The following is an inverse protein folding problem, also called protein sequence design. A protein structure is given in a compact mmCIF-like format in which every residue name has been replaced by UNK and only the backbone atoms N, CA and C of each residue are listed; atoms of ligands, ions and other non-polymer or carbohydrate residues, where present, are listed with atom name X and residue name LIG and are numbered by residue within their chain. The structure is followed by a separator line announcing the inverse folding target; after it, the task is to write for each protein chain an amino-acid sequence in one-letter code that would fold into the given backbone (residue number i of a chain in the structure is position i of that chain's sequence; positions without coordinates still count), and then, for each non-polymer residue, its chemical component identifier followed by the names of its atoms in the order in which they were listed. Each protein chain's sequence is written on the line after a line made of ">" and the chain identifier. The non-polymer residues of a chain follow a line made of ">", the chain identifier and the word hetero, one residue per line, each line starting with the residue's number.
data_IF_733779812086
#
_entry.id   IF_733779812086
#
_cell.length_a   1.000
_cell.length_b   1.000
_cell.length_c   1.000
_cell.angle_alpha   90.00
_cell.angle_beta   90.00
_cell.angle_gamma   90.00
#
_symmetry.space_group_name_H-M   'P 1'
#
loop_
_entity.id
_entity.type
_entity.pdbx_description
1 polymer ?
#
# COMPACT_ATOMS: atom_id res chain seq x y z
N UNK A 1 20.89 46.62 3.25
CA UNK A 1 22.13 47.54 2.79
C UNK A 1 21.82 48.99 2.40
N UNK A 2 22.14 50.02 2.91
CA UNK A 2 22.13 51.68 2.92
C UNK A 2 23.37 52.12 2.38
N UNK A 3 23.30 53.44 1.59
CA UNK A 3 24.05 53.85 1.32
C UNK A 3 25.01 54.61 2.05
N UNK A 4 26.40 54.83 1.68
CA UNK A 4 27.31 55.56 2.47
C UNK A 4 26.94 57.00 3.16
N UNK A 5 26.34 57.96 2.80
CA UNK A 5 25.45 58.93 2.86
C UNK A 5 24.50 59.51 3.85
N UNK A 6 24.01 57.79 4.50
CA UNK A 6 22.83 57.96 5.40
C UNK A 6 23.47 56.94 6.55
N UNK A 7 24.83 56.48 6.25
CA UNK A 7 25.70 55.56 7.02
C UNK A 7 25.80 56.77 8.29
N UNK A 8 25.22 56.85 9.45
CA UNK A 8 25.54 57.76 10.86
C UNK A 8 27.15 57.27 11.10
N UNK A 9 27.43 55.58 11.40
CA UNK A 9 29.12 55.51 11.82
C UNK A 9 29.55 55.63 10.84
N UNK A 10 31.28 55.99 11.73
CA UNK A 10 32.20 56.43 10.82
C UNK A 10 32.55 55.46 10.34
N UNK A 11 33.04 55.53 8.82
CA UNK A 11 33.38 54.18 8.20
C UNK A 11 34.89 53.69 8.40
N UNK A 12 34.88 52.41 9.14
CA UNK A 12 36.17 51.86 9.43
C UNK A 12 36.85 51.26 8.07
N UNK A 13 38.09 51.00 8.42
CA UNK A 13 38.95 49.75 7.41
C UNK A 13 38.62 48.11 7.21
N UNK A 14 38.02 48.18 6.05
CA UNK A 14 37.46 46.33 6.28
C UNK A 14 38.15 45.61 5.99
N UNK A 15 40.23 46.61 6.19
CA UNK A 15 41.10 44.99 6.27
C UNK A 15 41.78 44.80 7.68
N UNK A 16 41.31 45.67 8.34
CA UNK A 16 41.85 45.84 9.55
C UNK A 16 41.02 46.42 10.95
N UNK A 17 40.16 46.62 10.00
CA UNK A 17 39.10 47.15 11.37
C UNK A 17 39.47 48.45 11.98
N UNK A 18 40.22 49.28 11.74
CA UNK A 18 40.60 50.89 12.87
C UNK A 18 40.08 52.31 11.76
N UNK A 19 39.82 52.97 12.02
CA UNK A 19 39.42 54.12 11.43
C UNK A 19 41.13 54.84 10.93
N UNK A 20 41.36 54.71 9.53
CA UNK A 20 42.38 55.65 8.81
C UNK A 20 42.09 55.66 7.46
N UNK A 21 42.98 56.87 6.58
CA UNK A 21 42.64 57.25 5.54
C UNK A 21 43.97 56.59 5.10
N UNK A 22 43.71 56.21 3.20
CA UNK A 22 44.92 55.63 2.66
C UNK A 22 45.15 54.69 2.28
N UNK A 23 46.72 53.84 2.14
CA UNK A 23 46.89 52.64 2.05
C UNK A 23 47.16 51.52 3.31
N UNK A 24 45.90 51.05 3.58
CA UNK A 24 46.20 49.75 4.70
C UNK A 24 47.96 49.65 4.77
N UNK A 25 48.61 49.71 5.60
CA UNK A 25 49.54 48.97 6.06
C UNK A 25 49.65 48.07 7.32
N UNK A 26 48.55 48.16 8.51
CA UNK A 26 48.02 46.98 9.11
C UNK A 26 48.17 45.70 8.53
N UNK A 27 48.40 44.36 9.11
CA UNK A 27 47.29 42.88 9.18
C UNK A 27 46.35 42.97 9.36
N UNK A 28 46.14 41.99 8.26
CA UNK A 28 44.84 41.85 8.16
C UNK A 28 43.45 41.42 9.69
N UNK A 29 42.79 42.47 9.66
CA UNK A 29 41.61 41.68 10.97
C UNK A 29 40.46 41.58 10.58
N UNK A 30 39.57 40.72 10.87
CA UNK A 30 38.28 40.72 10.97
C UNK A 30 37.45 41.55 12.05
N UNK A 31 36.53 42.92 11.76
CA UNK A 31 35.70 43.57 12.56
C UNK A 31 34.71 42.66 13.50
N UNK A 32 33.91 41.64 12.06
CA UNK A 32 33.17 40.49 12.40
C UNK A 32 33.68 39.39 13.67
N UNK A 33 34.72 38.34 13.07
CA UNK A 33 34.98 37.63 13.61
C UNK A 33 36.24 37.69 14.24
N UNK A 34 36.83 38.54 14.47
CA UNK A 34 38.73 38.94 15.01
C UNK A 34 39.75 38.12 14.41
N UNK A 35 39.30 37.24 13.41
CA UNK A 35 40.16 36.29 12.45
C UNK A 35 41.61 37.33 11.56
N UNK A 36 42.11 36.54 11.51
CA UNK A 36 43.60 36.92 10.53
C UNK A 36 42.76 37.23 9.02
N UNK A 37 41.92 37.56 8.82
CA UNK A 37 41.39 38.12 7.54
C UNK A 37 40.54 39.47 7.12
N UNK A 38 40.80 39.92 5.88
CA UNK A 38 39.44 40.97 5.80
C UNK A 38 38.52 40.98 5.83
N UNK A 39 37.43 41.96 6.59
CA UNK A 39 35.71 42.05 7.09
C UNK A 39 34.80 41.67 5.77
N UNK A 40 35.80 41.46 4.30
CA UNK A 40 35.00 40.67 3.25
C UNK A 40 35.02 39.66 2.74
N UNK A 41 35.93 38.99 3.71
CA UNK A 41 36.58 37.48 3.15
C UNK A 41 35.34 36.10 3.08
N UNK A 42 34.96 35.46 2.46
CA UNK A 42 33.80 34.99 2.01
C UNK A 42 34.25 33.41 3.19
N UNK A 43 35.82 33.48 3.53
CA UNK A 43 36.17 32.33 4.65
C UNK A 43 35.50 32.65 5.89
N UNK A 44 34.95 33.61 6.45
CA UNK A 44 34.80 34.43 7.75
C UNK A 44 33.51 33.12 7.99
N UNK A 45 34.31 32.89 9.24
CA UNK A 45 33.05 32.02 9.93
C UNK A 45 31.73 32.41 10.01
N UNK A 46 31.18 33.90 10.49
CA UNK A 46 30.28 34.46 10.87
C UNK A 46 29.53 35.04 9.52
N UNK A 47 30.38 34.93 8.37
CA UNK A 47 29.85 35.02 6.60
C UNK A 47 29.14 33.92 6.38
N UNK A 48 29.95 32.89 6.54
CA UNK A 48 29.33 31.27 6.23
C UNK A 48 27.99 31.55 7.10
N UNK A 49 28.23 31.37 8.26
CA UNK A 49 26.51 31.31 9.80
C UNK A 49 26.17 32.31 8.51
N UNK A 50 25.61 33.54 8.54
CA UNK A 50 25.21 34.08 8.28
C UNK A 50 24.41 33.64 6.43
N UNK A 51 25.19 33.62 6.05
CA UNK A 51 24.71 32.71 4.33
C UNK A 51 24.11 31.54 4.50
N UNK A 52 23.91 30.55 4.68
CA UNK A 52 23.36 29.44 5.47
C UNK A 52 22.10 29.38 6.30
N UNK A 53 22.13 30.53 7.23
CA UNK A 53 20.98 31.14 7.86
C UNK A 53 20.13 32.12 6.71
N UNK A 54 20.49 32.20 5.71
CA UNK A 54 19.61 33.03 4.77
C UNK A 54 19.31 32.36 3.20
N UNK A 55 19.52 31.15 3.52
CA UNK A 55 19.96 29.93 2.25
C UNK A 55 18.56 29.45 3.22
N UNK A 56 18.67 28.54 4.30
CA UNK A 56 17.75 28.44 5.01
C UNK A 56 16.10 28.77 5.14
N UNK A 57 16.48 30.50 5.49
CA UNK A 57 15.28 31.18 5.25
C UNK A 57 14.46 31.39 3.79
N UNK A 58 15.15 31.34 2.37
CA UNK A 58 14.89 31.52 1.59
C UNK A 58 14.46 30.00 0.73
N UNK A 59 14.78 29.01 1.68
CA UNK A 59 14.69 27.68 1.03
C UNK A 59 12.90 27.37 1.89
N UNK A 60 13.14 27.42 2.94
CA UNK A 60 11.60 27.13 3.95
C UNK A 60 10.37 28.52 4.08
N UNK A 61 10.45 29.83 3.62
CA UNK A 61 9.73 30.40 3.42
C UNK A 61 10.06 31.75 4.65
N UNK A 62 10.57 31.39 5.66
CA UNK A 62 10.49 31.74 7.01
C UNK A 62 11.29 33.12 7.37
N UNK A 63 10.47 33.91 8.43
CA UNK A 63 11.21 34.64 9.00
C UNK A 63 12.72 34.92 9.13
N UNK A 64 13.34 35.82 9.11
CA UNK A 64 14.32 35.98 9.27
C UNK A 64 14.81 35.31 10.52
N UNK A 65 13.38 35.52 11.93
CA UNK A 65 14.21 35.20 13.04
C UNK A 65 13.93 33.42 13.41
N UNK A 66 13.17 33.88 12.95
CA UNK A 66 12.87 31.99 12.65
C UNK A 66 13.74 31.29 12.39
N UNK A 67 14.25 31.48 11.13
CA UNK A 67 15.76 30.50 10.25
C UNK A 67 16.61 30.69 11.22
N UNK A 68 17.22 31.62 11.57
CA UNK A 68 17.92 32.29 12.86
C UNK A 68 18.21 31.40 14.10
N UNK A 69 16.40 30.87 14.43
CA UNK A 69 16.83 29.97 15.60
C UNK A 69 16.49 28.89 15.75
N UNK A 70 16.39 28.27 14.36
CA UNK A 70 16.09 26.57 13.55
C UNK A 70 17.97 26.50 13.86
N UNK A 71 18.32 27.67 12.90
CA UNK A 71 19.73 27.32 13.13
C UNK A 71 20.65 27.07 14.32
N UNK A 72 20.42 27.75 15.11
CA UNK A 72 21.33 27.95 16.42
C UNK A 72 20.97 26.72 17.22
N UNK A 73 19.18 26.47 17.34
CA UNK A 73 18.81 25.08 17.96
C UNK A 73 19.58 23.89 16.98
N UNK A 74 19.46 23.72 15.60
CA UNK A 74 20.02 22.27 15.26
C UNK A 74 21.97 22.09 15.49
N UNK A 75 22.33 23.46 15.71
CA UNK A 75 23.78 23.01 16.42
C UNK A 75 23.82 22.91 18.00
N UNK A 76 22.75 23.14 18.35
CA UNK A 76 22.66 23.02 20.13
C UNK A 76 21.73 21.42 20.19
N UNK A 77 21.79 20.89 19.14
CA UNK A 77 21.00 19.18 19.71
C UNK A 77 21.93 18.21 20.69
N UNK A 78 21.92 18.68 22.10
CA UNK A 78 22.22 18.02 23.25
C UNK A 78 21.66 16.60 23.23
N UNK A 79 22.00 15.51 23.63
CA UNK A 79 21.95 14.28 24.35
C UNK A 79 20.22 13.85 24.99
N UNK A 80 20.34 15.33 25.78
CA UNK A 80 19.25 15.22 26.56
C UNK A 80 17.67 15.33 25.43
N UNK A 81 18.14 16.35 24.57
CA UNK A 81 16.98 16.80 23.74
C UNK A 81 16.60 15.75 22.35
N UNK A 82 17.39 14.97 22.24
CA UNK A 82 17.29 13.57 21.25
C UNK A 82 16.56 12.70 22.47
N UNK A 83 16.55 12.55 23.57
CA UNK A 83 16.03 11.41 24.53
C UNK A 83 14.60 12.13 24.79
N UNK A 84 14.19 13.42 25.00
CA UNK A 84 12.79 14.06 25.55
C UNK A 84 11.92 13.76 23.98
N UNK A 85 12.92 14.57 22.42
CA UNK A 85 12.21 14.32 21.63
C UNK A 85 11.19 12.66 21.00
N UNK A 86 11.73 11.93 21.84
CA UNK A 86 11.41 10.35 21.98
C UNK A 86 10.39 10.24 23.23
N UNK A 87 9.06 10.24 22.97
CA UNK A 87 8.35 10.01 24.27
C UNK A 87 8.86 8.68 24.22
N UNK A 88 9.16 8.45 26.10
CA UNK A 88 9.89 7.21 26.41
C UNK A 88 8.53 5.92 26.04
N UNK A 89 9.30 4.68 25.25
CA UNK A 89 8.61 3.84 25.10
C UNK A 89 8.02 2.87 26.19
N UNK A 90 7.52 3.45 27.29
CA UNK A 90 7.12 3.00 28.70
C UNK A 90 6.27 1.87 28.38
N UNK A 91 5.25 1.44 27.23
CA UNK A 91 5.07 -0.03 27.42
C UNK A 91 4.67 -0.30 25.95
N UNK A 92 6.18 -1.20 25.63
CA UNK A 92 6.69 -1.80 24.49
C UNK A 92 5.78 -3.29 24.61
N UNK A 93 5.04 -3.25 25.71
CA UNK A 93 4.61 -5.05 25.77
C UNK A 93 3.03 -4.39 25.64
N UNK A 94 2.24 -3.37 26.36
CA UNK A 94 0.89 -3.06 25.76
C UNK A 94 0.78 -2.90 24.33
N UNK A 95 1.95 -2.33 23.25
CA UNK A 95 2.08 -1.32 21.90
C UNK A 95 2.31 -3.18 20.90
N UNK A 96 2.56 -4.01 21.52
CA UNK A 96 3.12 -5.37 21.11
C UNK A 96 1.67 -6.42 21.28
N UNK A 97 1.00 -6.37 22.37
CA UNK A 97 -0.06 -6.58 22.98
C UNK A 97 -1.49 -6.29 21.56
N UNK A 98 -1.24 -4.78 21.70
CA UNK A 98 -2.66 -4.14 20.49
C UNK A 98 -2.03 -4.74 19.62
N UNK A 99 -1.16 -4.74 19.13
CA UNK A 99 -0.70 -5.14 17.20
C UNK A 99 -1.50 -6.25 17.11
N UNK A 100 -0.95 -7.30 18.30
CA UNK A 100 -1.37 -8.72 17.82
C UNK A 100 -2.85 -8.77 17.95
N UNK A 101 -3.72 -8.67 19.08
CA UNK A 101 -4.91 -8.05 18.94
C UNK A 101 -5.40 -7.93 17.76
N UNK A 102 -4.94 -6.65 17.22
CA UNK A 102 -5.48 -5.97 16.13
C UNK A 102 -5.09 -6.60 14.87
N UNK A 103 -3.97 -8.00 14.86
CA UNK A 103 -3.73 -9.10 13.64
C UNK A 103 -4.70 -10.30 13.91
N UNK A 104 -4.89 -10.83 15.53
CA UNK A 104 -6.37 -11.73 15.19
C UNK A 104 -7.48 -11.53 14.85
N UNK A 105 -8.07 -10.29 15.31
CA UNK A 105 -9.41 -9.62 14.96
C UNK A 105 -9.23 -10.07 13.30
N UNK A 106 -7.90 -9.09 12.60
CA UNK A 106 -8.30 -9.47 10.88
C UNK A 106 -8.27 -10.50 10.31
N UNK A 107 -7.25 -11.61 11.58
CA UNK A 107 -7.22 -12.81 10.80
C UNK A 107 -9.10 -13.61 11.20
N UNK A 108 -9.91 -13.26 12.29
CA UNK A 108 -11.01 -13.86 11.96
C UNK A 108 -11.93 -13.38 11.01
N UNK A 109 -12.44 -12.09 10.65
CA UNK A 109 -12.89 -10.81 9.74
C UNK A 109 -12.42 -12.25 8.50
N UNK A 110 -11.22 -12.18 7.93
CA UNK A 110 -11.03 -12.78 6.49
C UNK A 110 -11.55 -14.22 6.91
N UNK A 111 -11.32 -15.14 8.12
CA UNK A 111 -12.12 -16.50 7.92
C UNK A 111 -13.65 -16.45 7.66
N UNK A 112 -14.20 -15.29 8.53
CA UNK A 112 -15.72 -15.28 7.90
C UNK A 112 -16.39 -15.05 6.73
N UNK A 113 -15.14 -13.93 6.14
CA UNK A 113 -15.19 -13.58 4.50
C UNK A 113 -14.93 -15.26 3.95
N UNK A 114 -13.98 -15.53 4.11
CA UNK A 114 -13.98 -16.92 3.11
C UNK A 114 -15.09 -18.19 3.86
N UNK A 115 -15.87 -18.06 4.61
CA UNK A 115 -16.83 -19.02 5.07
C UNK A 115 -18.22 -18.54 4.18
N UNK A 116 -18.46 -17.20 4.02
CA UNK A 116 -19.20 -16.61 3.56
C UNK A 116 -19.03 -16.63 1.99
N UNK A 117 -18.21 -16.31 1.63
CA UNK A 117 -17.41 -16.96 -0.32
C UNK A 117 -18.30 -17.90 -0.28
N UNK A 118 -17.62 -19.37 0.30
CA UNK A 118 -17.70 -20.65 0.18
C UNK A 118 -19.69 -20.72 0.33
N UNK A 119 -19.86 -20.72 1.23
CA UNK A 119 -21.85 -20.76 1.37
C UNK A 119 -22.56 -20.29 -0.05
N UNK A 120 -22.23 -18.55 -0.05
CA UNK A 120 -22.82 -18.13 -0.96
C UNK A 120 -22.82 -19.17 -2.54
N UNK A 121 -21.30 -19.62 -2.63
CA UNK A 121 -20.73 -20.49 -3.80
C UNK A 121 -21.30 -21.67 -3.97
N UNK A 122 -22.14 -22.54 -2.82
CA UNK A 122 -22.05 -23.66 -2.85
C UNK A 122 -23.64 -23.48 -3.07
N UNK A 123 -24.48 -22.52 -2.35
CA UNK A 123 -25.82 -21.89 -3.13
C UNK A 123 -26.21 -21.82 -4.31
N UNK A 124 -25.10 -21.19 -5.47
CA UNK A 124 -25.08 -21.01 -6.57
C UNK A 124 -25.02 -22.24 -7.08
N UNK A 125 -24.38 -22.95 -7.04
CA UNK A 125 -23.97 -24.40 -7.09
C UNK A 125 -25.29 -25.35 -7.24
N UNK A 126 -25.97 -25.41 -6.35
CA UNK A 126 -27.19 -25.70 -6.34
C UNK A 126 -28.10 -25.20 -7.12
N UNK A 127 -28.57 -23.69 -6.89
CA UNK A 127 -29.49 -23.71 -7.85
C UNK A 127 -29.01 -23.87 -9.04
N UNK A 128 -27.90 -23.78 -9.76
CA UNK A 128 -27.33 -24.01 -11.00
C UNK A 128 -27.89 -25.70 -11.41
N UNK A 129 -27.75 -26.18 -10.61
CA UNK A 129 -28.07 -27.86 -10.50
C UNK A 129 -29.73 -28.11 -10.84
N UNK A 130 -30.44 -27.41 -9.69
CA UNK A 130 -31.95 -26.85 -10.09
C UNK A 130 -32.57 -26.56 -11.33
N UNK A 131 -31.75 -25.23 -11.97
CA UNK A 131 -32.46 -24.95 -13.13
C UNK A 131 -32.14 -26.02 -14.31
N UNK A 132 -30.79 -26.85 -14.29
CA UNK A 132 -30.56 -27.68 -15.15
C UNK A 132 -31.43 -29.17 -14.79
N UNK A 133 -31.95 -29.46 -14.23
CA UNK A 133 -32.92 -30.34 -13.51
C UNK A 133 -34.52 -29.97 -14.27
N UNK A 134 -34.61 -28.56 -13.99
CA UNK A 134 -36.09 -27.95 -14.35
C UNK A 134 -35.93 -28.15 -15.78
N UNK A 135 -34.59 -27.68 -16.74
CA UNK A 135 -34.81 -27.87 -17.60
C UNK A 135 -34.94 -28.95 -18.51
N UNK A 136 -34.18 -30.28 -18.10
CA UNK A 136 -34.55 -31.51 -18.39
C UNK A 136 -35.56 -32.30 -18.76
N UNK A 137 -36.71 -31.91 -17.46
CA UNK A 137 -37.54 -32.51 -17.48
C UNK A 137 -38.50 -31.69 -18.96
N UNK A 138 -38.24 -30.43 -18.98
CA UNK A 138 -38.93 -29.67 -19.71
C UNK A 138 -38.92 -30.41 -21.13
N UNK A 139 -37.73 -30.24 -21.56
CA UNK A 139 -37.62 -31.16 -22.82
C UNK A 139 -37.69 -32.40 -22.77
N UNK A 140 -37.93 -33.22 -21.68
CA UNK A 140 -38.79 -34.57 -21.56
C UNK A 140 -40.06 -34.42 -21.87
N UNK A 141 -40.84 -33.15 -21.29
CA UNK A 141 -42.21 -33.06 -21.43
C UNK A 141 -42.55 -33.06 -22.82
N UNK A 142 -42.01 -31.51 -23.50
CA UNK A 142 -41.76 -31.36 -25.01
C UNK A 142 -42.01 -32.20 -25.93
N UNK A 143 -40.72 -33.52 -25.34
CA UNK A 143 -40.47 -34.31 -26.42
C UNK A 143 -41.48 -35.63 -26.21
N UNK A 144 -42.28 -36.18 -25.53
CA UNK A 144 -43.28 -36.35 -25.43
C UNK A 144 -44.46 -36.53 -26.06
N UNK A 145 -44.86 -35.20 -25.87
CA UNK A 145 -46.02 -34.05 -26.62
C UNK A 145 -46.06 -34.54 -27.83
N UNK A 146 -44.77 -34.45 -28.49
CA UNK A 146 -44.03 -34.02 -30.07
C UNK A 146 -44.47 -35.54 -30.43
N UNK A 147 -43.94 -36.73 -29.60
CA UNK A 147 -44.12 -37.77 -30.08
C UNK A 147 -45.90 -38.15 -30.05
N UNK A 148 -46.61 -37.96 -29.25
CA UNK A 148 -48.00 -38.16 -29.22
C UNK A 148 -48.77 -37.87 -30.25
N UNK A 149 -48.18 -36.55 -30.55
CA UNK A 149 -48.36 -35.78 -32.03
C UNK A 149 -48.30 -36.63 -32.91
N UNK A 150 -47.22 -37.38 -33.39
CA UNK A 150 -47.11 -38.10 -34.51
C UNK A 150 -47.70 -39.55 -34.54
N UNK A 151 -47.77 -40.12 -33.08
CA UNK A 151 -48.47 -41.21 -33.09
C UNK A 151 -49.89 -41.49 -33.31
N UNK A 152 -50.72 -40.06 -33.92
CA UNK A 152 -52.41 -39.85 -33.81
C UNK A 152 -51.63 -40.65 -35.53
N UNK A 153 -51.27 -40.50 -36.62
CA UNK A 153 -50.97 -41.32 -37.89
C UNK A 153 -50.44 -42.90 -37.61
N UNK A 154 -51.26 -43.85 -37.35
CA UNK A 154 -51.31 -44.77 -37.76
C UNK A 154 -50.27 -45.83 -37.97
N UNK A 155 -49.33 -46.60 -37.33
CA UNK A 155 -48.80 -48.10 -37.77
C UNK A 155 -49.39 -49.18 -36.58
N UNK A 156 -49.55 -50.04 -37.36
CA UNK A 156 -50.49 -51.48 -36.97
C UNK A 156 -49.26 -52.06 -36.14
N UNK A 157 -49.86 -53.23 -34.79
CA UNK A 157 -49.20 -53.57 -33.90
C UNK A 157 -48.40 -55.04 -34.37
N UNK A 158 -48.06 -55.16 -35.33
CA UNK A 158 -47.76 -56.59 -36.05
C UNK A 158 -46.01 -56.21 -36.30
N UNK A 159 -45.73 -55.37 -36.60
CA UNK A 159 -44.01 -55.07 -36.74
C UNK A 159 -42.74 -55.05 -35.56
N UNK A 160 -43.39 -55.16 -34.40
CA UNK A 160 -42.96 -55.11 -32.53
C UNK A 160 -42.32 -57.02 -32.64
N UNK A 161 -43.05 -57.77 -32.52
CA UNK A 161 -42.82 -58.98 -32.62
C UNK A 161 -41.14 -59.82 -33.07
N UNK A 162 -41.17 -58.76 -34.32
CA UNK A 162 -40.00 -59.46 -35.36
C UNK A 162 -38.76 -59.01 -34.82
N UNK A 163 -38.93 -57.76 -34.24
CA UNK A 163 -37.68 -57.36 -33.87
C UNK A 163 -36.84 -57.80 -32.61
N UNK A 164 -37.64 -58.10 -31.52
CA UNK A 164 -37.35 -58.59 -30.18
C UNK A 164 -36.91 -59.89 -30.26
N UNK A 165 -37.27 -60.65 -30.91
CA UNK A 165 -36.93 -62.29 -31.42
C UNK A 165 -35.39 -62.11 -32.05
N UNK A 166 -35.46 -61.42 -33.33
CA UNK A 166 -33.88 -61.22 -33.37
C UNK A 166 -33.02 -60.34 -32.62
N UNK A 167 -33.02 -59.68 -31.46
CA UNK A 167 -32.35 -59.48 -30.26
C UNK A 167 -32.07 -60.11 -29.76
N UNK A 168 -33.24 -60.94 -29.21
CA UNK A 168 -32.73 -62.65 -28.13
C UNK A 168 -32.24 -63.55 -28.82
N UNK A 169 -32.08 -63.87 -29.81
CA UNK A 169 -30.92 -64.36 -30.69
C UNK A 169 -29.57 -64.32 -30.88
N UNK A 170 -28.89 -62.55 -30.68
CA UNK A 170 -27.88 -62.25 -31.35
C UNK A 170 -26.93 -62.17 -30.04
N UNK A 171 -27.58 -62.09 -28.78
CA UNK A 171 -26.87 -61.84 -27.49
C UNK A 171 -26.72 -63.31 -26.74
N UNK A 172 -25.94 -64.41 -27.43
CA UNK A 172 -24.98 -65.54 -27.35
C UNK A 172 -24.50 -65.76 -26.00
N UNK A 173 -24.67 -65.27 -25.01
CA UNK A 173 -24.15 -64.96 -23.76
C UNK A 173 -25.10 -66.26 -22.62
N UNK A 174 -24.61 -67.65 -22.24
CA UNK A 174 -24.95 -68.10 -21.25
C UNK A 174 -23.97 -67.92 -20.05
N UNK A 175 -24.79 -66.81 -19.47
CA UNK A 175 -24.24 -67.23 -17.79
C UNK A 175 -25.19 -68.10 -17.15
N UNK A 176 -24.08 -69.30 -16.65
CA UNK A 176 -24.37 -70.10 -15.67
C UNK A 176 -23.25 -69.19 -14.30
N UNK A 177 -24.49 -69.22 -13.28
CA UNK A 177 -23.74 -68.71 -12.39
C UNK A 177 -23.90 -69.71 -11.68
N UNK A 178 -22.91 -70.62 -10.98
CA UNK A 178 -22.99 -71.10 -10.01
C UNK A 178 -23.08 -70.97 -8.59
N UNK A 179 -24.10 -71.38 -7.81
CA UNK A 179 -24.37 -70.81 -6.61
C UNK A 179 -23.88 -71.90 -5.43
N UNK A 180 -22.16 -71.73 -5.27
CA UNK A 180 -22.25 -72.45 -3.95
C UNK A 180 -21.42 -71.97 -3.14
N UNK A 181 -21.58 -71.61 -1.81
CA UNK A 181 -21.96 -72.88 -0.57
C UNK A 181 -22.37 -71.86 0.29
N UNK A 182 -23.12 -71.95 1.64
CA UNK A 182 -23.07 -71.66 2.77
C UNK A 182 -22.34 -72.64 4.00
N UNK A 183 -21.43 -71.84 4.73
CA UNK A 183 -20.96 -73.00 5.47
C UNK A 183 -19.61 -72.25 6.09
#
# INVERSE_FOLDING_TARGET
>A
MHPSRVCEKTPVCHSCGAIHSGICQVPQKCVNCQGDHSATSKGCPLYIKEQNIMELKCRNHLTTAEARRIYNQSAKVNYASAVNAHAPINDIEGQINGKMEAMLLKMNEKIESVIQTINAKMEQQANQLVELFERLVESLLQNFSTINKLGGETISPSRKKKAVDKLRKASGVPMQLDAGALG
#
